data_IF_797765512357
#
_entry.id   IF_797765512357
#
_cell.length_a   1.000
_cell.length_b   1.000
_cell.length_c   1.000
_cell.angle_alpha   90.00
_cell.angle_beta   90.00
_cell.angle_gamma   90.00
#
_symmetry.space_group_name_H-M   'P 1'
#
loop_
_entity.id
_entity.type
_entity.pdbx_description
1 polymer ?
#
# COMPACT_ATOMS: atom_id res chain seq x y z
N UNK A 1 18.59 -0.08 -12.22
CA UNK A 1 19.65 0.36 -13.55
C UNK A 1 20.09 1.46 -13.58
N UNK A 2 20.00 2.24 -13.06
CA UNK A 2 20.88 3.73 -12.74
C UNK A 2 21.87 3.04 -12.10
N UNK A 3 22.38 2.37 -11.13
CA UNK A 3 23.19 2.02 -10.32
C UNK A 3 23.90 1.13 -10.83
N UNK A 4 23.27 0.22 -11.81
CA UNK A 4 24.65 -0.64 -12.88
C UNK A 4 25.25 0.18 -13.66
N UNK A 5 25.27 1.43 -14.11
CA UNK A 5 26.23 2.38 -14.44
C UNK A 5 26.91 3.15 -13.50
N UNK A 6 26.25 3.98 -12.58
CA UNK A 6 26.92 4.50 -11.71
C UNK A 6 28.11 4.01 -11.31
N UNK A 7 28.22 3.09 -10.99
CA UNK A 7 29.41 2.31 -9.86
C UNK A 7 29.50 2.99 -8.70
N UNK A 8 28.12 3.33 -7.88
CA UNK A 8 27.89 4.07 -6.77
C UNK A 8 28.62 2.89 -5.99
N UNK A 9 28.11 1.83 -6.03
CA UNK A 9 27.57 0.58 -5.24
C UNK A 9 28.90 -0.64 -5.47
N UNK A 10 29.42 -1.49 -5.10
CA UNK A 10 30.42 -3.00 -4.87
C UNK A 10 29.62 -3.55 -5.72
N UNK A 11 28.01 -3.70 -5.75
CA UNK A 11 27.44 -4.85 -5.88
C UNK A 11 27.42 -5.48 -7.02
N UNK A 12 27.47 -4.90 -8.28
CA UNK A 12 27.76 -5.04 -9.75
C UNK A 12 29.04 -5.37 -10.74
N UNK A 13 30.25 -4.47 -9.47
CA UNK A 13 31.40 -4.50 -9.98
C UNK A 13 32.08 -6.10 -10.04
N UNK A 14 32.92 -6.44 -10.75
CA UNK A 14 34.11 -7.00 -10.84
C UNK A 14 33.39 -8.32 -12.19
N UNK A 15 33.86 -9.47 -12.58
CA UNK A 15 32.88 -10.09 -13.58
C UNK A 15 32.68 -11.44 -12.72
N UNK A 16 32.71 -11.79 -11.62
CA UNK A 16 33.10 -13.03 -10.84
C UNK A 16 33.10 -13.29 -9.24
N UNK A 17 32.92 -13.97 -8.50
CA UNK A 17 32.93 -13.35 -7.35
C UNK A 17 34.19 -14.02 -6.48
N UNK A 18 34.95 -14.88 -7.20
CA UNK A 18 36.67 -14.79 -6.92
C UNK A 18 36.72 -13.79 -7.13
N UNK A 19 36.96 -13.09 -8.05
CA UNK A 19 37.41 -11.05 -8.65
C UNK A 19 36.61 -10.35 -7.19
N UNK A 20 35.89 -10.46 -6.77
CA UNK A 20 34.79 -10.07 -5.47
C UNK A 20 35.89 -10.66 -4.25
N UNK A 21 36.18 -11.02 -4.40
CA UNK A 21 37.01 -11.72 -2.83
C UNK A 21 37.82 -11.19 -3.13
N UNK A 22 38.99 -11.11 -4.07
CA UNK A 22 40.32 -10.78 -4.34
C UNK A 22 40.06 -9.03 -3.86
N UNK A 23 39.41 -8.22 -4.41
CA UNK A 23 39.15 -6.94 -4.46
C UNK A 23 38.61 -6.42 -3.27
N UNK A 24 37.90 -7.81 -2.42
CA UNK A 24 37.70 -7.36 -0.89
C UNK A 24 36.33 -6.54 -0.79
N UNK A 25 35.59 -6.21 -2.06
CA UNK A 25 34.05 -5.27 -2.04
C UNK A 25 33.91 -5.45 -1.06
N UNK A 26 33.16 -6.24 -0.47
CA UNK A 26 31.98 -6.14 1.01
C UNK A 26 32.45 -5.54 1.98
N UNK A 27 33.89 -5.11 2.13
CA UNK A 27 34.81 -4.10 3.16
C UNK A 27 35.54 -3.08 2.16
N UNK A 28 35.24 -2.31 1.30
CA UNK A 28 35.82 -1.58 0.59
C UNK A 28 34.84 -0.64 0.09
N UNK A 29 33.26 -1.19 -0.30
CA UNK A 29 32.20 -0.31 -0.97
C UNK A 29 30.69 -0.72 -0.02
N UNK A 30 29.97 -0.02 -0.31
CA UNK A 30 28.64 -0.20 -0.30
C UNK A 30 27.85 -0.99 -1.09
N UNK A 31 27.12 -1.91 -0.44
CA UNK A 31 26.06 -2.87 -0.87
C UNK A 31 24.50 -1.96 -1.67
N UNK A 32 24.55 -2.38 -3.10
CA UNK A 32 23.14 -1.31 -2.94
C UNK A 32 22.16 -1.49 -2.63
N UNK A 33 21.93 -2.79 -1.97
CA UNK A 33 21.16 -3.71 -1.20
C UNK A 33 20.80 -2.98 0.23
N UNK A 34 22.25 -2.58 0.96
CA UNK A 34 22.05 -1.32 2.12
C UNK A 34 21.56 -0.29 1.94
N UNK A 35 21.17 0.16 0.62
CA UNK A 35 20.45 2.09 0.37
C UNK A 35 19.48 1.25 -0.16
N UNK A 36 19.39 0.64 -0.83
CA UNK A 36 17.19 -0.06 -1.37
C UNK A 36 16.36 -0.53 -0.17
N UNK A 37 17.44 -1.36 1.25
CA UNK A 37 16.71 -1.71 2.17
C UNK A 37 16.50 -0.87 3.52
N UNK A 38 17.58 0.52 3.37
CA UNK A 38 17.44 1.82 3.82
C UNK A 38 16.23 2.41 3.67
N UNK A 39 15.28 2.49 2.14
CA UNK A 39 14.39 3.05 2.22
C UNK A 39 13.19 2.43 1.16
N UNK A 40 12.95 1.18 2.04
CA UNK A 40 12.30 0.19 1.34
C UNK A 40 10.60 1.06 0.79
N UNK A 41 9.72 2.13 1.56
CA UNK A 41 9.00 2.35 1.40
C UNK A 41 9.00 3.37 -0.23
N UNK A 42 10.23 3.24 -0.59
CA UNK A 42 9.94 3.93 -2.29
C UNK A 42 10.35 3.19 -3.33
N UNK A 43 10.44 1.75 -2.94
CA UNK A 43 10.90 0.36 -3.65
C UNK A 43 9.75 -0.70 -3.38
N UNK A 44 8.83 -0.41 -2.29
CA UNK A 44 7.66 -1.07 -2.18
C UNK A 44 6.49 -1.07 -3.17
N UNK A 45 6.24 -2.29 -3.70
CA UNK A 45 5.08 -2.14 -4.83
C UNK A 45 3.71 -2.18 -3.24
N UNK A 46 2.81 -1.37 -3.29
CA UNK A 46 1.75 -1.16 -2.01
C UNK A 46 -0.16 -1.68 -2.55
N UNK A 47 0.51 -2.68 -4.00
CA UNK A 47 -0.49 -3.22 -4.34
C UNK A 47 -0.15 -5.11 -4.43
N UNK A 48 1.33 -5.33 -3.67
CA UNK A 48 1.42 -6.34 -3.15
C UNK A 48 0.76 -7.14 -2.52
N UNK A 49 0.36 -8.44 -2.92
CA UNK A 49 -0.52 -9.20 -1.34
C UNK A 49 -0.18 -10.30 -1.49
N UNK A 50 -0.72 -11.33 -0.54
CA UNK A 50 -0.11 -12.88 -0.97
C UNK A 50 -1.18 -13.63 -1.76
N UNK A 51 -0.39 -13.49 -2.47
CA UNK A 51 -0.11 -14.05 -3.83
C UNK A 51 0.57 -15.32 -3.74
N UNK A 52 0.52 -16.10 -3.15
CA UNK A 52 1.86 -17.05 -2.63
C UNK A 52 1.39 -18.37 -3.18
N UNK A 53 2.20 -18.76 -3.97
CA UNK A 53 2.47 -20.33 -4.40
C UNK A 53 1.42 -20.51 -5.60
N UNK A 54 1.37 -19.15 -6.64
CA UNK A 54 0.77 -19.50 -7.96
C UNK A 54 2.13 -19.35 -9.02
N UNK A 55 1.90 -20.00 -10.16
CA UNK A 55 3.12 -19.99 -11.20
C UNK A 55 2.32 -18.38 -11.99
N UNK A 56 3.04 -18.07 -12.46
CA UNK A 56 3.10 -16.77 -13.29
C UNK A 56 3.61 -17.03 -14.68
N UNK A 57 2.11 -16.84 -15.76
CA UNK A 57 2.29 -17.21 -17.08
C UNK A 57 2.10 -15.84 -17.94
N UNK A 58 3.41 -14.81 -17.76
CA UNK A 58 3.74 -13.94 -18.73
C UNK A 58 3.12 -14.56 -20.32
N UNK A 59 2.22 -13.38 -21.05
CA UNK A 59 2.23 -13.46 -22.50
C UNK A 59 2.91 -12.84 -23.55
N UNK A 60 4.47 -13.86 -24.03
CA UNK A 60 5.10 -13.20 -24.85
C UNK A 60 5.18 -13.15 -26.28
N UNK A 61 3.48 -12.32 -26.24
CA UNK A 61 3.15 -11.69 -27.88
C UNK A 61 3.85 -10.45 -28.12
N UNK A 62 4.12 -9.63 -29.05
CA UNK A 62 4.31 -8.60 -29.70
C UNK A 62 2.95 -7.61 -29.12
N UNK A 63 1.89 -7.95 -28.98
CA UNK A 63 0.60 -7.90 -28.52
C UNK A 63 0.50 -7.65 -26.93
N UNK A 64 0.96 -7.94 -26.22
CA UNK A 64 0.57 -7.74 -25.40
C UNK A 64 2.41 -7.10 -24.60
N UNK A 65 3.25 -7.56 -25.01
CA UNK A 65 4.70 -6.10 -24.41
C UNK A 65 4.77 -4.91 -25.10
N UNK A 66 5.09 -4.21 -24.06
CA UNK A 66 5.01 -2.75 -24.13
C UNK A 66 6.25 -2.13 -24.39
N UNK A 67 6.53 -0.92 -24.76
CA UNK A 67 7.72 -0.23 -24.53
C UNK A 67 8.01 0.22 -23.53
N UNK A 68 9.06 -0.24 -22.65
CA UNK A 68 9.12 0.09 -21.36
C UNK A 68 9.18 2.17 -21.37
N UNK A 69 8.63 2.64 -21.55
CA UNK A 69 8.70 4.17 -21.84
C UNK A 69 9.34 4.83 -20.81
N UNK A 70 8.87 4.08 -19.07
CA UNK A 70 9.42 5.18 -17.85
C UNK A 70 11.00 4.79 -17.89
N UNK A 71 11.53 4.14 -18.61
CA UNK A 71 12.98 3.84 -18.57
C UNK A 71 13.29 4.45 -20.04
N UNK A 72 13.46 4.20 -20.65
CA UNK A 72 13.78 4.48 -22.08
C UNK A 72 13.61 5.76 -23.09
N UNK A 73 12.29 6.82 -22.36
CA UNK A 73 12.04 7.57 -22.60
C UNK A 73 11.91 8.66 -21.31
N UNK A 74 12.02 8.22 -20.70
CA UNK A 74 12.30 9.13 -19.48
C UNK A 74 13.10 10.79 -19.09
N UNK A 75 13.82 10.93 -20.17
CA UNK A 75 14.13 12.18 -20.38
C UNK A 75 13.49 13.23 -20.91
N UNK A 76 12.31 12.58 -22.08
CA UNK A 76 11.55 13.51 -22.81
C UNK A 76 10.62 14.16 -21.85
N UNK A 77 10.75 15.47 -21.51
CA UNK A 77 10.17 16.27 -20.66
C UNK A 77 7.97 16.46 -20.99
N UNK A 78 7.86 15.93 -22.76
CA UNK A 78 6.65 16.11 -22.86
C UNK A 78 5.93 14.93 -22.58
N UNK A 79 6.84 13.73 -22.25
CA UNK A 79 6.34 12.02 -21.88
C UNK A 79 6.49 11.94 -20.80
N UNK A 80 7.24 12.84 -19.89
CA UNK A 80 6.66 12.75 -18.63
C UNK A 80 5.27 12.95 -17.89
N UNK A 81 5.21 11.61 -17.32
CA UNK A 81 3.93 11.26 -16.61
C UNK A 81 3.58 12.87 -15.44
N UNK A 82 2.49 13.43 -15.17
CA UNK A 82 2.59 14.61 -14.76
C UNK A 82 2.86 14.14 -13.32
N UNK A 83 2.48 13.12 -12.70
CA UNK A 83 3.17 12.38 -11.65
C UNK A 83 3.41 10.86 -12.03
N UNK A 84 4.53 11.09 -10.92
CA UNK A 84 5.37 9.28 -11.47
C UNK A 84 3.87 8.23 -10.43
N UNK A 85 3.48 7.08 -11.32
CA UNK A 85 2.49 6.34 -10.88
C UNK A 85 2.75 5.89 -9.32
N UNK A 86 3.52 5.18 -8.93
CA UNK A 86 4.00 4.86 -7.67
C UNK A 86 3.25 5.89 -6.63
N UNK A 87 3.61 7.08 -6.67
CA UNK A 87 3.17 8.10 -5.95
C UNK A 87 1.73 8.43 -5.82
N UNK A 88 1.17 8.83 -6.94
CA UNK A 88 -0.18 8.62 -6.79
C UNK A 88 -0.98 7.58 -6.62
N UNK A 89 -0.27 6.42 -6.55
CA UNK A 89 -0.51 5.31 -5.64
C UNK A 89 -0.56 5.23 -4.03
N UNK A 90 0.63 5.47 -3.89
CA UNK A 90 0.81 6.01 -1.90
C UNK A 90 -0.15 6.80 -1.73
N UNK A 91 -0.37 7.92 -2.74
CA UNK A 91 -1.71 8.98 -2.07
C UNK A 91 -3.08 8.36 -1.95
N UNK A 92 -3.29 7.65 -3.05
CA UNK A 92 -4.64 6.87 -3.07
C UNK A 92 -4.96 5.63 -2.12
N UNK A 93 -3.86 5.17 -1.31
CA UNK A 93 -3.63 4.38 -0.90
C UNK A 93 -3.55 4.85 1.12
N UNK A 94 -2.98 6.07 0.78
CA UNK A 94 -3.22 6.88 2.18
C UNK A 94 -4.95 7.10 2.64
N UNK A 95 -5.23 7.72 1.45
CA UNK A 95 -6.70 8.53 1.45
C UNK A 95 -7.50 7.29 1.24
N UNK A 96 -7.64 5.63 0.78
CA UNK A 96 -8.56 4.64 0.98
C UNK A 96 -7.96 4.51 2.41
N UNK A 97 -6.85 4.20 3.38
CA UNK A 97 -6.99 4.00 4.83
C UNK A 97 -7.67 4.91 5.77
N UNK A 98 -7.41 6.25 5.52
CA UNK A 98 -8.55 7.44 6.21
C UNK A 98 -9.90 7.54 5.96
N UNK A 99 -10.35 7.16 4.81
CA UNK A 99 -11.86 7.11 4.70
C UNK A 99 -12.42 5.74 5.13
N UNK A 100 -11.70 4.40 4.88
CA UNK A 100 -12.03 3.29 5.83
C UNK A 100 -12.09 3.32 6.94
N UNK A 101 -10.73 4.38 7.99
CA UNK A 101 -10.96 5.03 9.53
C UNK A 101 -12.60 5.28 9.67
N UNK A 102 -12.79 6.33 9.06
CA UNK A 102 -13.78 7.26 9.17
C UNK A 102 -15.25 6.51 8.98
N UNK A 103 -14.97 5.52 8.30
CA UNK A 103 -16.43 4.91 7.91
C UNK A 103 -16.50 3.56 9.27
N UNK A 104 -15.87 3.35 9.89
CA UNK A 104 -15.59 2.33 10.88
C UNK A 104 -16.08 3.05 12.26
N UNK A 105 -15.33 4.20 12.31
CA UNK A 105 -15.76 5.46 13.43
C UNK A 105 -17.75 5.78 13.40
N UNK A 106 -17.75 6.18 12.32
CA UNK A 106 -19.57 6.46 11.65
C UNK A 106 -19.95 5.15 11.84
N UNK A 107 -20.11 3.93 11.86
CA UNK A 107 -20.81 3.03 12.14
C UNK A 107 -20.39 2.28 13.16
N UNK A 108 -19.50 2.90 14.09
CA UNK A 108 -19.33 2.56 15.62
C UNK A 108 -20.38 3.22 16.40
N UNK A 109 -20.41 4.96 15.59
CA UNK A 109 -21.17 6.28 16.38
C UNK A 109 -22.82 5.36 16.06
N UNK A 110 -23.15 5.28 15.09
CA UNK A 110 -24.33 4.58 14.38
C UNK A 110 -24.86 3.48 15.84
N UNK A 111 -23.94 2.21 15.68
CA UNK A 111 -24.13 1.41 16.59
C UNK A 111 -24.64 1.85 18.36
N UNK A 112 -24.14 2.67 17.92
CA UNK A 112 -24.09 3.11 20.11
C UNK A 112 -24.95 3.86 19.96
N UNK A 113 -25.25 4.62 19.18
CA UNK A 113 -26.54 5.79 19.01
C UNK A 113 -28.03 4.96 19.25
N UNK A 114 -27.96 3.72 18.03
CA UNK A 114 -29.01 2.53 18.54
C UNK A 114 -29.80 2.03 19.90
N UNK A 115 -28.26 1.61 20.40
CA UNK A 115 -28.52 0.97 21.71
C UNK A 115 -28.89 2.17 22.98
N UNK A 116 -28.69 2.88 22.71
CA UNK A 116 -28.99 4.22 23.68
C UNK A 116 -30.69 4.53 23.68
N UNK A 117 -31.10 4.83 21.96
CA UNK A 117 -32.58 4.91 21.94
C UNK A 117 -33.67 3.68 22.60
N UNK A 118 -33.02 2.70 22.29
CA UNK A 118 -33.94 1.51 23.02
C UNK A 118 -34.24 1.54 24.41
N UNK A 119 -32.97 2.44 25.29
CA UNK A 119 -33.01 2.37 26.89
C UNK A 119 -34.21 3.34 27.10
N UNK A 120 -34.72 4.32 26.53
CA UNK A 120 -34.99 5.67 26.82
C UNK A 120 -36.80 5.23 26.24
N UNK A 121 -37.41 4.24 25.55
CA UNK A 121 -38.26 3.24 25.41
C UNK A 121 -39.33 2.55 26.46
N UNK A 122 -38.49 2.20 27.54
CA UNK A 122 -38.80 1.47 28.86
C UNK A 122 -39.48 2.64 29.78
N UNK A 123 -40.50 3.79 29.75
CA UNK A 123 -41.18 4.41 31.01
C UNK A 123 -42.24 3.19 31.59
N UNK A 124 -42.90 3.21 32.63
CA UNK A 124 -43.12 2.63 32.64
C UNK A 124 -44.93 2.57 33.17
N UNK A 125 -45.57 1.60 32.81
CA UNK A 125 -47.24 1.50 32.51
C UNK A 125 -47.69 2.08 33.86
N UNK A 126 -48.44 3.25 34.02
CA UNK A 126 -49.13 3.80 34.66
C UNK A 126 -50.68 2.79 34.65
N UNK A 127 -50.76 2.20 35.86
CA UNK A 127 -51.93 1.69 36.28
C UNK A 127 -53.36 2.63 36.77
N UNK A 128 -54.36 2.65 35.77
CA UNK A 128 -55.31 3.23 36.06
C UNK A 128 -56.67 2.13 36.72
N UNK A 129 -57.02 2.60 37.58
CA UNK A 129 -58.29 1.82 38.31
C UNK A 129 -59.30 2.44 37.71
N UNK A 130 -60.29 1.02 37.65
CA UNK A 130 -61.49 1.55 37.16
C UNK A 130 -62.42 1.34 38.22
N UNK A 131 -63.24 3.03 38.30
CA UNK A 131 -64.14 3.38 39.66
C UNK A 131 -65.34 2.71 39.11
N UNK A 132 -66.04 1.73 40.06
CA UNK A 132 -67.68 0.98 40.16
C UNK A 132 -68.89 1.96 40.67
N UNK A 133 -69.49 1.90 39.78
CA UNK A 133 -71.29 2.70 40.06
C UNK A 133 -72.15 1.62 40.12
N UNK A 134 -71.95 1.50 41.59
CA UNK A 134 -73.39 0.96 42.16
C UNK A 134 -74.76 1.07 41.39
N UNK A 135 -75.72 0.55 41.41
CA UNK A 135 -77.38 0.71 40.82
C UNK A 135 -78.02 0.62 42.35
#
# INVERSE_FOLDING_TARGET
>A
LDHLYSCLFGTFLCNSELQRGKENLPKRTVSLWSYINSQLEDFTNPLYGSYSNHVLYPVASMRHLELWVGYYVRWNPRMKPQEPIHNRYKELLAKRAELQKKVEELQREISNRSTSSSERASSPAQCVTPVQTVV
#
